data_IF_404635441207
#
_entry.id   IF_404635441207
#
_cell.length_a   1.000
_cell.length_b   1.000
_cell.length_c   1.000
_cell.angle_alpha   90.00
_cell.angle_beta   90.00
_cell.angle_gamma   90.00
#
_symmetry.space_group_name_H-M   'P 1'
#
loop_
_entity.id
_entity.type
_entity.pdbx_description
1 polymer ?
#
# COMPACT_ATOMS: atom_id res chain seq x y z
N UNK A 1 -26.60 9.20 -30.42
CA UNK A 1 -25.31 8.49 -30.89
C UNK A 1 -24.30 9.71 -29.59
N UNK A 2 -24.76 9.20 -28.45
CA UNK A 2 -24.26 9.86 -26.97
C UNK A 2 -23.26 8.87 -26.53
N UNK A 3 -21.67 8.67 -26.16
CA UNK A 3 -20.75 7.72 -25.67
C UNK A 3 -21.12 7.86 -24.09
N UNK A 4 -21.39 6.57 -23.40
CA UNK A 4 -21.68 6.15 -21.83
C UNK A 4 -20.34 6.98 -21.40
N UNK A 5 -20.79 8.14 -20.86
CA UNK A 5 -19.79 8.90 -19.96
C UNK A 5 -19.53 7.46 -18.61
N UNK A 6 -17.86 7.88 -18.49
CA UNK A 6 -17.56 7.11 -17.74
C UNK A 6 -17.57 7.77 -16.38
N UNK A 7 -18.76 7.25 -15.52
CA UNK A 7 -19.43 7.70 -14.22
C UNK A 7 -18.58 6.97 -13.67
N UNK A 8 -17.44 7.43 -13.08
CA UNK A 8 -16.77 7.71 -11.87
C UNK A 8 -17.09 6.54 -10.76
N UNK A 9 -16.41 5.80 -10.38
CA UNK A 9 -16.67 4.24 -9.37
C UNK A 9 -16.08 5.10 -8.35
N UNK A 10 -16.60 6.47 -8.00
CA UNK A 10 -16.29 6.85 -6.75
C UNK A 10 -18.00 6.57 -5.76
N UNK A 11 -17.50 5.62 -5.13
CA UNK A 11 -18.99 5.59 -4.16
C UNK A 11 -19.00 4.01 -3.91
N UNK A 12 -17.71 3.41 -3.81
CA UNK A 12 -18.01 2.03 -3.07
C UNK A 12 -17.20 2.37 -1.41
N UNK A 13 -18.11 3.41 -0.46
CA UNK A 13 -17.80 3.64 0.93
C UNK A 13 -17.94 2.34 1.72
N UNK A 14 -17.61 1.47 1.65
CA UNK A 14 -17.55 0.26 2.70
C UNK A 14 -18.25 -1.07 2.85
N UNK A 15 -18.02 -2.23 2.65
CA UNK A 15 -18.07 -3.01 3.66
C UNK A 15 -16.63 -3.79 4.42
N UNK A 16 -15.80 -3.90 5.24
CA UNK A 16 -14.45 -5.15 6.08
C UNK A 16 -13.26 -4.96 4.78
N UNK A 17 -12.77 -3.72 4.52
CA UNK A 17 -11.68 -3.36 3.80
C UNK A 17 -10.76 -2.38 4.88
N UNK A 18 -9.76 -3.35 6.03
CA UNK A 18 -9.35 -1.68 7.16
C UNK A 18 -8.43 -1.19 5.92
N UNK A 19 -8.03 0.05 6.90
CA UNK A 19 -7.26 1.12 5.88
C UNK A 19 -6.62 1.40 6.94
N UNK A 20 -5.10 1.87 6.92
CA UNK A 20 -4.42 2.31 7.87
C UNK A 20 -3.50 3.75 7.52
N UNK A 21 -3.23 4.17 7.89
CA UNK A 21 -2.38 5.87 8.24
C UNK A 21 -0.95 5.04 8.46
N UNK A 22 -0.22 5.24 7.11
CA UNK A 22 1.06 4.64 7.75
C UNK A 22 2.50 5.85 7.45
N UNK A 23 3.38 6.04 8.11
CA UNK A 23 4.53 6.80 7.74
C UNK A 23 5.49 6.10 6.08
N UNK A 24 5.32 6.47 5.15
CA UNK A 24 6.07 5.92 4.19
C UNK A 24 7.55 5.94 4.68
N UNK A 25 8.45 5.04 4.40
CA UNK A 25 10.01 5.51 4.69
C UNK A 25 10.83 4.44 3.84
N UNK A 26 11.94 5.09 3.02
CA UNK A 26 13.06 4.08 1.72
C UNK A 26 13.11 3.11 2.40
N UNK A 27 12.77 2.28 1.94
CA UNK A 27 14.39 0.67 2.55
C UNK A 27 15.68 0.94 1.41
N UNK A 28 16.45 0.74 2.28
CA UNK A 28 17.92 1.29 1.50
C UNK A 28 18.53 0.04 1.47
N UNK A 29 17.51 -1.54 2.11
CA UNK A 29 18.27 -2.83 1.67
C UNK A 29 18.24 -2.98 0.09
N UNK A 30 18.97 -3.49 -0.80
CA UNK A 30 19.15 -3.94 -2.13
C UNK A 30 18.95 -5.14 -2.50
N UNK A 31 17.97 -6.02 -1.43
CA UNK A 31 17.56 -7.37 -1.64
C UNK A 31 16.47 -6.92 -1.84
N UNK A 32 15.53 -6.08 -1.29
CA UNK A 32 13.78 -5.96 -1.74
C UNK A 32 13.61 -4.30 -2.79
N UNK A 33 14.98 -4.21 -2.93
CA UNK A 33 14.69 -3.17 -4.24
C UNK A 33 14.42 -3.53 -5.33
N UNK A 34 13.04 -2.36 -5.67
CA UNK A 34 12.53 -2.70 -6.75
C UNK A 34 11.36 -4.05 -7.49
N UNK A 35 11.69 -4.77 -6.38
CA UNK A 35 10.39 -6.49 -6.08
C UNK A 35 8.85 -5.54 -6.32
N UNK A 36 8.72 -4.38 -6.08
CA UNK A 36 7.50 -4.06 -5.93
C UNK A 36 6.69 -4.92 -4.21
N UNK A 37 7.81 -4.83 -3.30
CA UNK A 37 7.90 -5.27 -2.27
C UNK A 37 7.06 -4.03 -0.99
N UNK A 38 6.09 -3.93 -0.23
CA UNK A 38 6.00 -3.04 1.19
C UNK A 38 6.37 -4.01 2.41
N UNK A 39 7.18 -3.62 3.28
CA UNK A 39 7.58 -4.21 4.39
C UNK A 39 6.47 -3.96 5.44
N UNK A 40 6.07 -4.36 5.93
CA UNK A 40 4.86 -3.65 6.81
C UNK A 40 5.20 -4.12 8.25
N UNK A 41 5.15 -3.80 9.48
CA UNK A 41 5.34 -4.52 10.56
C UNK A 41 3.63 -5.63 10.90
N UNK A 42 4.52 -6.97 11.65
CA UNK A 42 3.24 -7.53 12.10
C UNK A 42 2.12 -7.12 12.45
N UNK A 43 1.95 -6.16 13.42
CA UNK A 43 1.28 -5.29 13.77
C UNK A 43 -0.10 -4.86 13.07
N UNK A 44 0.54 -4.15 11.58
CA UNK A 44 0.21 -3.47 10.76
C UNK A 44 -0.65 -4.55 10.45
N UNK A 45 -0.26 -5.33 9.50
CA UNK A 45 -0.68 -6.66 8.98
C UNK A 45 -1.76 -7.50 9.16
N UNK A 46 -1.87 -7.53 10.68
CA UNK A 46 -3.19 -7.92 11.71
C UNK A 46 -4.11 -6.95 11.73
N UNK A 47 -3.98 -5.63 11.96
CA UNK A 47 -4.56 -4.59 12.21
C UNK A 47 -5.21 -4.22 10.11
N UNK A 48 -4.36 -4.47 9.11
CA UNK A 48 -5.14 -4.96 7.75
C UNK A 48 -6.04 -6.36 8.15
N UNK A 49 -5.63 -7.08 8.32
CA UNK A 49 -6.46 -8.59 8.66
C UNK A 49 -6.19 -9.17 7.27
N UNK A 50 -4.61 -8.59 6.88
CA UNK A 50 -4.19 -10.01 5.49
C UNK A 50 -3.29 -10.91 5.69
N UNK A 51 -2.69 -11.41 4.97
CA UNK A 51 -1.71 -12.38 5.14
C UNK A 51 -0.04 -11.98 4.17
N UNK A 52 1.00 -12.31 5.12
CA UNK A 52 2.42 -12.29 4.14
C UNK A 52 1.82 -12.28 2.52
N UNK A 53 2.32 -12.02 1.49
CA UNK A 53 2.46 -11.97 0.08
C UNK A 53 0.97 -11.60 -0.54
N UNK A 54 -0.01 -11.39 0.67
CA UNK A 54 -0.75 -10.30 -0.48
C UNK A 54 -0.62 -8.85 -0.81
N UNK A 55 -1.42 -8.98 -1.85
CA UNK A 55 -1.62 -7.78 -2.54
C UNK A 55 -2.42 -6.57 -1.55
N UNK A 56 -1.78 -5.71 -1.34
CA UNK A 56 -2.11 -3.98 -1.14
C UNK A 56 -2.07 -2.73 -1.93
N UNK A 57 -3.26 -2.08 -1.91
CA UNK A 57 -3.11 -0.93 -2.29
C UNK A 57 -2.87 0.19 -1.42
N UNK A 58 -1.53 0.73 -2.03
CA UNK A 58 -0.77 2.59 -1.52
C UNK A 58 -1.56 3.57 -2.33
N UNK A 59 -1.92 4.37 -1.37
CA UNK A 59 -2.46 5.37 -2.10
C UNK A 59 -1.95 7.06 -1.54
N UNK A 60 -1.14 7.43 -2.48
CA UNK A 60 -0.52 8.47 -2.00
C UNK A 60 -1.49 9.91 -2.75
N UNK A 61 -0.30 10.45 -3.54
CA UNK A 61 -1.02 11.18 -4.80
C UNK A 61 -1.43 10.29 -5.96
N UNK A 62 -1.43 9.19 -6.31
CA UNK A 62 -1.24 8.22 -7.32
C UNK A 62 -1.86 6.75 -6.15
N UNK A 63 -2.40 6.07 -6.65
CA UNK A 63 -2.68 4.43 -6.29
C UNK A 63 -1.86 3.96 -7.06
N UNK A 64 -1.13 2.81 -6.21
CA UNK A 64 -0.57 1.74 -6.74
C UNK A 64 -0.80 0.24 -6.03
N UNK A 65 -0.45 -0.92 -6.19
CA UNK A 65 -0.39 -1.87 -5.78
C UNK A 65 1.19 -2.04 -5.34
N UNK A 66 1.00 -2.98 -3.98
CA UNK A 66 2.26 -3.69 -3.85
C UNK A 66 2.05 -5.31 -2.73
N UNK A 67 3.00 -6.14 -2.68
CA UNK A 67 3.21 -6.98 -2.37
C UNK A 67 3.51 -6.94 -0.83
N UNK A 68 2.98 -7.76 0.21
CA UNK A 68 2.90 -7.35 1.72
C UNK A 68 4.43 -8.04 1.79
N UNK A 69 5.14 -7.76 2.73
CA UNK A 69 6.37 -8.55 3.12
C UNK A 69 6.31 -8.40 4.45
N UNK A 70 6.88 -8.93 5.60
CA UNK A 70 7.30 -9.20 6.88
C UNK A 70 8.38 -8.25 7.09
N UNK A 71 8.31 -6.60 7.83
CA UNK A 71 9.50 -6.03 8.65
C UNK A 71 9.82 -6.44 9.49
N UNK A 72 11.52 -6.64 9.17
CA UNK A 72 12.38 -7.02 10.71
C UNK A 72 12.08 -6.26 11.60
N UNK A 73 12.49 -7.36 12.61
CA UNK A 73 12.05 -6.44 14.29
C UNK A 73 12.89 -5.07 14.25
N UNK A 74 12.20 -4.02 14.65
CA UNK A 74 12.85 -2.61 15.03
C UNK A 74 12.09 -2.02 14.10
N UNK A 75 11.68 -2.19 13.33
CA UNK A 75 10.28 -1.41 12.42
C UNK A 75 9.14 -0.94 13.17
N UNK A 76 8.94 0.60 13.31
CA UNK A 76 8.02 1.24 13.79
C UNK A 76 6.62 0.25 13.51
N UNK A 77 5.34 0.02 14.00
CA UNK A 77 4.43 -0.18 13.53
C UNK A 77 3.79 0.82 12.70
N UNK A 78 3.93 2.04 12.75
CA UNK A 78 3.21 3.25 12.21
C UNK A 78 4.12 3.18 10.29
N UNK A 79 5.13 2.60 10.65
CA UNK A 79 5.76 2.26 9.02
C UNK A 79 5.85 1.59 8.07
N UNK A 80 5.76 1.82 7.18
CA UNK A 80 6.11 1.46 5.65
C UNK A 80 7.01 1.51 4.75
N UNK A 81 7.65 0.18 5.08
CA UNK A 81 9.14 0.54 4.47
C UNK A 81 8.61 0.29 2.64
N UNK A 82 9.29 1.16 2.00
CA UNK A 82 9.16 0.87 0.21
C UNK A 82 10.10 0.96 -0.25
N UNK A 83 10.03 0.25 -1.50
CA UNK A 83 11.46 1.01 -2.28
C UNK A 83 11.03 1.82 -3.39
N UNK A 84 11.92 2.51 -3.85
CA UNK A 84 12.43 3.97 -5.00
C UNK A 84 11.11 3.95 -6.04
N UNK A 85 11.16 2.91 -6.46
CA UNK A 85 10.12 2.81 -7.35
C UNK A 85 8.75 2.76 -7.03
N UNK A 86 8.17 1.97 -6.01
CA UNK A 86 6.90 1.66 -5.38
C UNK A 86 6.68 3.15 -4.80
N UNK A 87 7.19 3.77 -4.06
CA UNK A 87 7.25 5.20 -3.82
C UNK A 87 6.95 6.46 -5.11
N UNK A 88 7.95 6.64 -6.16
CA UNK A 88 7.48 6.94 -7.15
C UNK A 88 5.74 6.74 -7.62
N UNK A 89 5.63 5.36 -8.19
CA UNK A 89 4.49 4.83 -8.81
C UNK A 89 3.28 5.41 -7.50
N UNK A 90 3.25 5.21 -6.16
CA UNK A 90 2.68 6.10 -5.51
C UNK A 90 2.25 7.52 -4.99
N UNK A 91 3.70 7.65 -5.74
CA UNK A 91 3.38 9.71 -5.65
C UNK A 91 3.74 10.00 -4.11
N UNK A 92 4.57 9.18 -3.53
CA UNK A 92 4.43 9.38 -2.00
C UNK A 92 6.45 10.21 -2.03
N UNK A 93 6.61 11.03 -1.16
CA UNK A 93 7.99 11.05 -0.79
C UNK A 93 7.87 10.31 0.33
N UNK A 94 9.59 10.58 0.61
CA UNK A 94 10.01 9.53 1.80
C UNK A 94 9.88 10.58 3.19
N UNK A 95 9.50 9.83 3.92
CA UNK A 95 8.99 10.43 5.64
C UNK A 95 7.43 10.87 5.55
N UNK A 96 6.79 11.35 4.36
CA UNK A 96 5.70 12.27 4.55
C UNK A 96 4.78 10.67 4.78
N UNK A 97 3.57 10.89 5.49
CA UNK A 97 2.38 10.55 5.77
C UNK A 97 1.67 9.97 4.27
N UNK A 98 1.50 8.27 4.13
CA UNK A 98 1.13 8.10 3.24
C UNK A 98 -0.53 7.34 3.99
N UNK A 99 -1.61 7.42 3.15
CA UNK A 99 -2.62 6.47 3.23
C UNK A 99 -2.34 5.04 2.95
N UNK A 100 -2.62 4.16 3.69
CA UNK A 100 -2.53 2.46 3.08
C UNK A 100 -3.65 2.27 2.56
N UNK A 101 -4.79 2.06 1.87
CA UNK A 101 -5.70 1.26 2.86
C UNK A 101 -6.16 -0.36 2.12
N UNK A 102 -6.15 -1.55 2.37
CA UNK A 102 -6.40 -2.51 1.74
C UNK A 102 -7.74 -2.28 1.18
N UNK A 103 -7.88 -2.39 -0.26
CA UNK A 103 -8.52 -2.71 -1.20
C UNK A 103 -8.42 -4.15 -1.90
N UNK A 104 -9.22 -5.72 -2.11
CA UNK A 104 -9.03 -6.01 -2.10
C UNK A 104 -8.68 -6.21 -4.46
N UNK A 105 -7.31 -6.08 -4.51
CA UNK A 105 -7.29 -6.18 -6.29
C UNK A 105 -7.20 -7.50 -6.44
N UNK A 106 -8.90 -7.43 -6.59
CA UNK A 106 -9.62 -8.65 -7.26
C UNK A 106 -8.89 -9.14 -8.33
N UNK A 107 -7.74 -9.90 -8.66
CA UNK A 107 -7.35 -10.55 -9.88
C UNK A 107 -8.00 -11.91 -9.98
N UNK A 108 -9.66 -10.98 -11.02
CA UNK A 108 -10.20 -12.21 -11.32
C UNK A 108 -10.42 -11.23 -12.66
#
# INVERSE_FOLDING_TARGET
MTPPQAQALQGASDPSGAQLQLTARLNTSALDARRGVVLLHPEAIAALGIREWDAVSLTGTRTTCAVVGVAATGTPPGTALLDDVTLSNAGIRADAPGRSSCWPVANR
#
